data_IF_886370985263
#
_entry.id   IF_886370985263
#
_cell.length_a   1.000
_cell.length_b   1.000
_cell.length_c   1.000
_cell.angle_alpha   90.00
_cell.angle_beta   90.00
_cell.angle_gamma   90.00
#
_symmetry.space_group_name_H-M   'P 1'
#
loop_
_entity.id
_entity.type
_entity.pdbx_description
1 polymer ?
#
# COMPACT_ATOMS: atom_id res chain seq x y z
N UNK A 1 8.28 -0.67 -20.71
CA UNK A 1 7.12 -1.24 -20.97
C UNK A 1 6.15 0.49 -19.63
N UNK A 2 5.29 0.63 -20.24
CA UNK A 2 4.02 0.94 -19.86
C UNK A 2 3.64 0.93 -18.22
N UNK A 3 3.82 1.35 -17.26
CA UNK A 3 2.56 0.94 -15.97
C UNK A 3 1.89 0.99 -16.05
N UNK A 4 0.60 -0.21 -16.14
CA UNK A 4 -0.81 -0.51 -16.31
C UNK A 4 -1.45 0.17 -14.97
N UNK A 5 -0.81 0.76 -14.28
CA UNK A 5 -1.19 1.62 -13.05
C UNK A 5 -0.84 3.20 -13.52
N UNK A 6 -1.92 4.25 -13.63
CA UNK A 6 -2.25 5.61 -13.79
C UNK A 6 -1.76 6.39 -13.05
N UNK A 7 -0.71 7.30 -12.73
CA UNK A 7 0.32 7.70 -12.07
C UNK A 7 -0.41 8.20 -10.99
N UNK A 8 -1.74 8.85 -11.00
CA UNK A 8 -2.49 9.71 -9.85
C UNK A 8 -3.33 8.96 -8.91
N UNK A 9 -3.55 7.36 -9.18
CA UNK A 9 -3.86 6.42 -8.96
C UNK A 9 -3.78 6.05 -7.03
N UNK A 10 -4.69 6.18 -6.32
CA UNK A 10 -4.25 6.01 -4.94
C UNK A 10 -4.89 4.66 -4.55
N UNK A 11 -5.37 3.35 -5.63
CA UNK A 11 -5.46 1.87 -5.61
C UNK A 11 -5.82 1.45 -6.91
N UNK A 12 -5.04 0.44 -7.19
CA UNK A 12 -5.23 -0.59 -8.41
C UNK A 12 -5.84 -1.73 -8.06
N UNK A 13 -6.65 -2.24 -9.11
CA UNK A 13 -7.46 -3.73 -9.27
C UNK A 13 -6.83 -3.90 -10.36
N UNK A 14 -5.81 -5.30 -9.97
CA UNK A 14 -4.64 -6.15 -10.39
C UNK A 14 -5.81 -7.26 -11.71
N UNK A 15 -5.51 -6.93 -13.01
CA UNK A 15 -6.68 -7.17 -14.07
C UNK A 15 -6.81 -9.14 -14.29
N UNK A 16 -5.66 -9.71 -13.69
CA UNK A 16 -4.77 -10.95 -13.58
C UNK A 16 -5.43 -12.06 -12.76
N UNK A 17 -5.53 -11.21 -11.15
CA UNK A 17 -5.88 -11.80 -10.11
C UNK A 17 -6.93 -11.23 -9.48
N UNK A 18 -7.84 -9.95 -9.97
CA UNK A 18 -8.46 -9.20 -9.36
C UNK A 18 -8.53 -8.53 -8.20
N UNK A 19 -6.85 -8.49 -7.76
CA UNK A 19 -6.96 -8.66 -6.21
C UNK A 19 -7.10 -6.89 -6.48
N UNK A 20 -7.46 -6.15 -5.16
CA UNK A 20 -7.51 -4.58 -5.26
C UNK A 20 -6.04 -4.55 -4.06
N UNK A 21 -5.52 -3.37 -4.93
CA UNK A 21 -4.28 -2.85 -4.22
C UNK A 21 -4.37 -1.44 -3.87
N UNK A 22 -3.96 -1.35 -2.71
CA UNK A 22 -3.78 0.02 -2.39
C UNK A 22 -2.45 0.50 -1.69
N UNK A 23 -1.77 1.86 -1.65
CA UNK A 23 -0.70 2.70 -1.66
C UNK A 23 -0.78 3.08 -0.34
N UNK A 24 0.02 2.98 0.81
CA UNK A 24 0.17 3.73 1.71
C UNK A 24 1.61 3.61 1.86
N UNK A 25 1.73 4.79 3.32
CA UNK A 25 2.94 5.22 3.81
C UNK A 25 3.36 5.02 5.08
N UNK A 26 4.29 4.49 5.31
CA UNK A 26 4.91 4.04 6.21
C UNK A 26 5.31 5.16 7.44
N UNK A 27 4.82 5.02 8.66
CA UNK A 27 4.19 6.60 9.66
C UNK A 27 5.97 6.67 9.95
N UNK A 28 6.69 5.76 10.06
CA UNK A 28 8.10 5.89 10.91
C UNK A 28 9.08 6.25 9.80
N UNK A 29 8.55 5.55 8.62
CA UNK A 29 10.09 5.87 7.49
C UNK A 29 9.70 6.05 6.39
N UNK A 30 8.53 6.79 6.31
CA UNK A 30 7.77 7.34 4.95
C UNK A 30 7.60 6.63 3.77
N UNK A 31 7.96 5.29 4.20
CA UNK A 31 8.39 4.78 3.10
C UNK A 31 6.92 3.87 2.15
N UNK A 32 6.94 4.61 1.07
CA UNK A 32 5.32 4.25 0.06
C UNK A 32 5.90 2.85 -0.42
N UNK A 33 4.46 2.48 -0.21
CA UNK A 33 4.32 1.12 -0.54
C UNK A 33 2.58 0.16 -0.86
N UNK A 34 3.03 -1.29 -1.34
CA UNK A 34 1.62 -1.31 -1.67
C UNK A 34 1.23 -2.03 -1.31
N UNK A 35 0.28 -2.27 -0.81
CA UNK A 35 -1.01 -3.41 -0.06
C UNK A 35 -1.56 -4.07 -0.48
N UNK A 36 -2.63 -5.46 0.14
CA UNK A 36 -3.57 -5.78 -0.53
C UNK A 36 -4.89 -5.05 0.00
N UNK A 37 -5.37 -4.94 -0.28
CA UNK A 37 -6.84 -3.59 -0.09
C UNK A 37 -8.12 -4.63 0.92
N UNK A 38 -7.61 -6.39 0.92
CA UNK A 38 -8.00 -7.14 1.89
C UNK A 38 -7.56 -7.65 3.32
N UNK A 39 -6.19 -6.56 3.64
CA UNK A 39 -5.63 -6.39 4.65
C UNK A 39 -6.49 -5.75 5.33
N UNK A 40 -6.65 -5.68 7.00
CA UNK A 40 -7.74 -5.00 7.80
C UNK A 40 -6.58 -4.74 9.03
N UNK A 41 -6.89 -3.61 9.75
CA UNK A 41 -6.08 -3.32 10.80
C UNK A 41 -4.53 -3.30 10.68
N UNK A 42 -3.85 -4.52 10.24
CA UNK A 42 -2.48 -3.65 10.33
C UNK A 42 -1.61 -4.46 8.76
N UNK A 43 0.25 -3.74 8.70
CA UNK A 43 0.62 -4.35 7.66
C UNK A 43 1.39 -4.55 8.27
N UNK A 44 2.98 -5.16 7.75
CA UNK A 44 4.05 -4.68 8.48
C UNK A 44 5.39 -4.46 7.19
N UNK A 45 5.75 -2.90 7.79
CA UNK A 45 6.66 -2.32 6.99
C UNK A 45 7.89 -3.34 5.87
N UNK A 46 7.51 -3.45 4.66
CA UNK A 46 9.24 -3.93 3.96
C UNK A 46 10.23 -3.17 3.87
N UNK A 47 10.65 -2.53 4.47
CA UNK A 47 12.09 -1.25 4.92
C UNK A 47 12.32 -1.55 6.35
N UNK A 48 11.53 -1.00 7.06
CA UNK A 48 11.67 -0.99 8.42
C UNK A 48 11.07 -1.75 9.72
N UNK A 49 10.41 -2.58 8.92
CA UNK A 49 9.84 -3.92 9.41
C UNK A 49 8.88 -4.05 10.40
N UNK A 50 7.94 -2.68 10.73
CA UNK A 50 7.80 -1.77 12.14
C UNK A 50 5.68 -2.21 11.43
N UNK A 51 5.41 -2.58 12.40
CA UNK A 51 3.83 -2.95 12.31
C UNK A 51 3.21 -0.97 11.99
N UNK A 52 2.67 -1.16 10.71
CA UNK A 52 1.86 -0.22 10.52
C UNK A 52 0.47 -0.32 10.37
N UNK A 53 0.00 0.29 11.52
CA UNK A 53 -1.98 0.32 11.19
C UNK A 53 -2.17 1.11 10.12
N UNK A 54 -3.03 0.24 9.61
CA UNK A 54 -4.47 0.77 8.38
C UNK A 54 -5.82 1.45 8.59
N UNK A 55 -5.57 2.81 8.44
CA UNK A 55 -6.57 3.57 8.89
C UNK A 55 -7.92 3.19 8.31
N UNK A 56 -9.25 3.15 9.61
CA UNK A 56 -10.13 2.53 9.32
C UNK A 56 -11.00 3.37 7.81
N UNK A 57 -10.79 5.01 8.04
CA UNK A 57 -11.20 5.49 7.28
C UNK A 57 -9.73 6.27 6.79
N UNK A 58 -10.24 6.52 5.18
CA UNK A 58 -9.05 7.48 3.94
C UNK A 58 -9.50 9.01 3.59
N UNK A 59 -8.92 9.77 3.88
CA UNK A 59 -9.23 11.03 2.69
C UNK A 59 -8.24 10.63 2.04
N UNK A 60 -9.14 11.07 0.48
CA UNK A 60 -8.06 11.34 -0.09
C UNK A 60 -6.88 12.57 -0.20
N UNK A 61 -6.98 12.93 0.51
CA UNK A 61 -5.63 13.76 0.79
C UNK A 61 -4.42 13.31 1.12
N UNK A 62 -4.53 12.27 1.93
CA UNK A 62 -3.50 10.66 2.68
C UNK A 62 -3.30 9.94 2.00
N UNK A 63 -3.61 9.62 1.41
CA UNK A 63 -3.81 8.80 -0.23
C UNK A 63 -2.12 8.66 -0.54
N UNK A 64 -1.38 7.32 -0.78
CA UNK A 64 -0.13 7.75 -1.82
C UNK A 64 0.05 7.20 -3.32
N UNK A 65 0.12 8.15 -3.81
CA UNK A 65 0.51 7.62 -5.38
C UNK A 65 0.82 7.03 -5.68
N UNK A 66 0.18 5.83 -7.05
CA UNK A 66 1.04 5.11 -7.42
C UNK A 66 2.38 5.29 -8.19
N UNK A 67 2.56 6.67 -9.06
CA UNK A 67 3.76 7.02 -9.04
C UNK A 67 5.09 7.05 -7.83
N UNK A 68 4.65 7.15 -6.77
CA UNK A 68 5.97 7.27 -5.65
C UNK A 68 6.00 6.12 -4.68
N UNK A 69 5.28 4.81 -5.05
CA UNK A 69 5.38 3.89 -4.79
C UNK A 69 6.65 3.23 -5.02
N UNK A 70 7.23 2.50 -3.87
CA UNK A 70 8.63 2.04 -4.06
C UNK A 70 8.73 0.37 -3.66
N UNK A 71 7.88 -0.60 -2.89
CA UNK A 71 7.83 -2.03 -2.91
C UNK A 71 6.50 -1.92 -2.73
N UNK A 72 6.58 -3.00 -1.36
CA UNK A 72 5.53 -3.87 -0.83
C UNK A 72 5.47 -3.63 0.61
N UNK A 73 4.36 -3.58 1.21
CA UNK A 73 3.89 -4.17 2.25
C UNK A 73 3.96 -5.74 2.22
N UNK A 74 4.03 -6.35 3.69
CA UNK A 74 3.89 -7.46 4.01
C UNK A 74 2.72 -7.67 5.21
N UNK A 75 2.32 -8.95 5.46
CA UNK A 75 1.32 -9.34 6.07
C UNK A 75 1.49 -9.63 7.67
N UNK A 76 0.90 -8.76 8.35
CA UNK A 76 0.84 -8.80 9.72
C UNK A 76 0.49 -9.62 10.23
N UNK A 77 0.80 -10.61 11.46
CA UNK A 77 2.02 -10.74 12.34
C UNK A 77 3.01 -11.33 10.66
N UNK A 78 4.20 -10.93 10.01
CA UNK A 78 5.19 -11.53 9.35
C UNK A 78 5.71 -12.79 10.81
N UNK A 79 5.59 -13.77 10.22
CA UNK A 79 5.90 -15.24 11.03
C UNK A 79 7.21 -15.28 10.19
#
# INVERSE_FOLDING_TARGET
MPSPVEDGVISYRCFSCAADIRFEACHKCEYPQAIPSRWFGAFTCGKCETKVEIPRQRLYSTSVKARIVRGYGHTYPRF
#
